data_IF_262316996688
#
_entry.id   IF_262316996688
#
_cell.length_a   1.000
_cell.length_b   1.000
_cell.length_c   1.000
_cell.angle_alpha   90.00
_cell.angle_beta   90.00
_cell.angle_gamma   90.00
#
_symmetry.space_group_name_H-M   'P 1'
#
loop_
_entity.id
_entity.type
_entity.pdbx_description
1 polymer ?
#
# COMPACT_ATOMS: atom_id res chain seq x y z
N UNK A 1 12.89 -30.79 -1.73
CA UNK A 1 11.49 -29.97 -2.83
C UNK A 1 10.70 -29.54 -1.72
N UNK A 2 9.91 -29.89 -0.61
CA UNK A 2 8.59 -29.35 -0.25
C UNK A 2 9.01 -28.01 0.54
N UNK A 3 9.98 -28.05 0.92
CA UNK A 3 11.08 -26.58 2.41
C UNK A 3 10.66 -25.53 0.90
N UNK A 4 11.84 -25.66 -0.08
CA UNK A 4 12.02 -25.01 -1.20
C UNK A 4 10.87 -24.30 -1.67
N UNK A 5 9.52 -24.88 -1.88
CA UNK A 5 8.72 -23.89 -2.63
C UNK A 5 7.81 -23.45 -1.91
N UNK A 6 7.78 -24.08 -0.21
CA UNK A 6 7.28 -22.91 0.63
C UNK A 6 8.09 -22.08 0.69
N UNK A 7 9.21 -21.80 1.15
CA UNK A 7 10.22 -20.66 1.00
C UNK A 7 9.66 -19.51 -0.12
N UNK A 8 9.58 -20.30 -1.64
CA UNK A 8 9.81 -19.65 -2.79
C UNK A 8 7.89 -18.80 -2.63
N UNK A 9 7.00 -19.56 -1.85
CA UNK A 9 5.98 -18.97 -1.72
C UNK A 9 5.50 -17.88 -0.82
N UNK A 10 6.65 -17.73 0.50
CA UNK A 10 6.63 -17.08 0.90
C UNK A 10 7.32 -15.81 0.69
N UNK A 11 8.34 -16.17 0.04
CA UNK A 11 9.09 -14.68 -0.90
C UNK A 11 8.02 -13.69 -1.99
N UNK A 12 7.14 -14.63 -2.60
CA UNK A 12 6.15 -14.29 -3.98
C UNK A 12 5.42 -13.77 -2.71
N UNK A 13 4.30 -14.11 -1.97
CA UNK A 13 3.26 -13.70 -0.84
C UNK A 13 4.24 -12.12 -0.17
N UNK A 14 5.39 -12.00 0.50
CA UNK A 14 5.85 -11.11 0.91
C UNK A 14 5.71 -9.73 -0.30
N UNK A 15 6.18 -10.13 -1.66
CA UNK A 15 6.56 -9.05 -2.47
C UNK A 15 4.95 -8.68 -3.47
N UNK A 16 3.85 -9.67 -2.77
CA UNK A 16 2.83 -9.18 -3.66
C UNK A 16 1.92 -7.81 -2.20
N UNK A 17 2.29 -8.64 -1.35
CA UNK A 17 1.96 -7.64 0.19
C UNK A 17 3.10 -5.84 0.32
N UNK A 18 3.84 -6.15 -0.23
CA UNK A 18 4.96 -5.09 0.06
C UNK A 18 4.32 -4.19 -1.45
N UNK A 19 3.73 -4.60 -2.48
CA UNK A 19 3.22 -3.88 -3.14
C UNK A 19 2.00 -3.60 -3.15
N UNK A 20 0.64 -4.12 -2.56
CA UNK A 20 -0.10 -3.22 -2.06
C UNK A 20 0.01 -2.27 -0.65
N UNK A 21 0.73 -2.43 -0.31
CA UNK A 21 1.46 -1.18 1.09
C UNK A 21 2.20 -0.21 0.11
N UNK A 22 3.09 -0.40 -0.61
CA UNK A 22 3.63 0.44 -0.82
C UNK A 22 4.48 0.73 -2.44
N UNK A 23 3.67 0.35 -2.71
CA UNK A 23 3.49 0.36 -4.16
C UNK A 23 2.70 1.93 -5.27
N UNK A 24 3.26 2.10 -6.44
CA UNK A 24 2.91 3.84 -6.72
C UNK A 24 1.53 3.44 -7.37
N UNK A 25 0.49 2.25 -7.16
CA UNK A 25 -0.19 2.26 -7.95
C UNK A 25 -1.78 2.92 -7.23
N UNK A 26 -2.50 3.43 -8.13
CA UNK A 26 -3.48 4.70 -6.75
C UNK A 26 -4.47 3.49 -5.71
N UNK A 27 -4.45 2.33 -5.92
CA UNK A 27 -5.12 1.50 -5.25
C UNK A 27 -4.15 0.87 -3.56
N UNK A 28 -2.81 1.22 -3.81
CA UNK A 28 -1.84 1.19 -2.39
C UNK A 28 -2.20 1.90 -2.07
N UNK A 29 -1.83 1.16 -0.50
CA UNK A 29 -2.12 2.16 0.97
C UNK A 29 -1.77 3.46 0.71
N UNK A 30 -0.21 3.26 0.61
CA UNK A 30 0.28 4.41 0.48
C UNK A 30 -0.35 5.84 -0.39
N UNK A 31 -1.15 5.71 -1.65
CA UNK A 31 -1.43 6.21 -2.22
C UNK A 31 -3.26 6.88 -1.85
N UNK A 32 -4.09 5.73 -0.64
CA UNK A 32 -4.81 6.41 -0.78
C UNK A 32 -4.98 7.17 0.56
N UNK A 33 -3.89 6.30 1.12
CA UNK A 33 -3.54 7.67 2.95
C UNK A 33 -3.27 8.98 1.82
N UNK A 34 -2.22 9.07 1.71
CA UNK A 34 -1.97 10.35 0.94
C UNK A 34 -3.46 11.49 0.31
N UNK A 35 -4.06 10.46 -0.54
CA UNK A 35 -5.33 11.30 -0.93
C UNK A 35 -6.40 11.25 0.45
N UNK A 36 -6.50 10.48 1.08
CA UNK A 36 -7.47 11.33 2.42
C UNK A 36 -6.69 12.42 2.85
N UNK A 37 -5.38 12.53 3.43
CA UNK A 37 -4.84 13.33 3.84
C UNK A 37 -4.88 14.96 2.94
N UNK A 38 -4.75 14.48 1.82
CA UNK A 38 -5.28 15.96 0.97
C UNK A 38 -6.55 16.45 0.93
N UNK A 39 -7.28 15.71 1.09
CA UNK A 39 -9.27 15.53 1.22
C UNK A 39 -9.03 16.41 2.66
N UNK A 40 -8.13 15.92 3.76
CA UNK A 40 -8.36 16.79 5.26
C UNK A 40 -7.76 18.15 4.98
N UNK A 41 -6.76 18.09 4.44
CA UNK A 41 -6.15 19.62 4.42
C UNK A 41 -6.88 20.88 3.69
N UNK A 42 -7.81 20.19 2.61
CA UNK A 42 -8.40 20.90 2.37
C UNK A 42 -9.23 21.22 2.66
N UNK A 43 -10.48 20.34 3.20
CA UNK A 43 -11.46 20.75 4.54
C UNK A 43 -10.89 21.55 5.48
N UNK A 44 -9.47 21.48 6.11
CA UNK A 44 -8.80 22.55 7.02
C UNK A 44 -9.02 24.15 6.06
N UNK A 45 -8.88 24.35 4.60
CA UNK A 45 -8.57 25.35 4.41
C UNK A 45 -9.90 26.29 3.80
N UNK A 46 -10.77 25.25 3.78
CA UNK A 46 -12.27 25.86 3.52
C UNK A 46 -12.70 26.78 4.96
N UNK A 47 -12.78 26.10 6.24
CA UNK A 47 -13.02 26.77 7.58
C UNK A 47 -12.64 27.67 7.58
N UNK A 48 -11.20 28.25 7.27
CA UNK A 48 -10.67 29.50 7.46
C UNK A 48 -11.13 31.04 6.41
#
# INVERSE_FOLDING_TARGET
MKKIIIILGCIILGCFIFEMLLGDDDTSYKSVQKNLMQIQLNYYQEDY
#
